data_IF_320915496086
#
_entry.id   IF_320915496086
#
_cell.length_a   1.000
_cell.length_b   1.000
_cell.length_c   1.000
_cell.angle_alpha   90.00
_cell.angle_beta   90.00
_cell.angle_gamma   90.00
#
_symmetry.space_group_name_H-M   'P 1'
#
loop_
_entity.id
_entity.type
_entity.pdbx_description
1 polymer ?
#
# COMPACT_ATOMS: atom_id res chain seq x y z
N UNK A 1 59.76 -2.41 -23.77
CA UNK A 1 59.31 -4.18 -23.37
C UNK A 1 59.25 -4.02 -22.29
N UNK A 2 57.69 -4.01 -21.80
CA UNK A 2 56.70 -5.31 -22.20
C UNK A 2 56.56 -5.47 -20.39
N UNK A 3 55.50 -5.14 -19.79
CA UNK A 3 54.22 -5.19 -20.21
C UNK A 3 53.25 -5.11 -18.16
N UNK A 4 52.23 -3.93 -18.96
CA UNK A 4 51.52 -3.47 -18.08
C UNK A 4 50.87 -4.98 -17.92
N UNK A 5 50.38 -5.16 -16.41
CA UNK A 5 48.71 -6.51 -15.95
C UNK A 5 48.24 -5.54 -15.25
N UNK A 6 47.25 -4.60 -15.86
CA UNK A 6 45.69 -4.41 -15.43
C UNK A 6 44.98 -5.02 -14.61
N UNK A 7 44.70 -5.08 -13.28
CA UNK A 7 44.10 -6.14 -12.94
C UNK A 7 42.57 -4.98 -12.07
N UNK A 8 41.73 -5.78 -13.12
CA UNK A 8 40.72 -5.09 -13.40
C UNK A 8 39.79 -5.56 -11.86
N UNK A 9 39.65 -4.65 -11.49
CA UNK A 9 38.46 -5.10 -10.06
C UNK A 9 37.51 -4.75 -10.94
N UNK A 10 36.34 -5.73 -11.01
CA UNK A 10 35.25 -6.50 -10.97
C UNK A 10 34.54 -5.81 -9.64
N UNK A 11 33.99 -4.59 -9.50
CA UNK A 11 33.00 -3.90 -8.39
C UNK A 11 31.71 -5.16 -8.57
N UNK A 12 31.49 -5.49 -7.84
CA UNK A 12 30.42 -6.93 -7.55
C UNK A 12 29.18 -5.50 -7.42
N UNK A 13 28.06 -5.71 -8.27
CA UNK A 13 26.97 -5.08 -7.89
C UNK A 13 26.16 -5.72 -6.68
N UNK A 14 25.96 -4.72 -5.32
CA UNK A 14 24.94 -5.38 -4.68
C UNK A 14 23.77 -5.83 -5.00
N UNK A 15 23.86 -6.89 -4.50
CA UNK A 15 22.35 -8.10 -4.99
C UNK A 15 21.48 -7.27 -4.20
N UNK A 16 20.43 -6.74 -4.47
CA UNK A 16 19.41 -6.32 -3.53
C UNK A 16 19.21 -7.66 -3.43
N UNK A 17 19.19 -8.35 -1.66
CA UNK A 17 18.03 -8.74 -1.07
C UNK A 17 16.75 -8.06 -0.57
N UNK A 18 15.91 -8.19 -0.90
CA UNK A 18 14.19 -8.16 -0.73
C UNK A 18 13.52 -8.92 -1.57
N UNK A 19 12.17 -9.63 -0.90
CA UNK A 19 10.81 -9.79 -1.66
C UNK A 19 10.45 -10.20 -2.84
N UNK A 20 11.16 -11.61 -3.32
CA UNK A 20 10.73 -12.50 -4.30
C UNK A 20 9.22 -12.34 -3.81
N UNK A 21 8.16 -12.38 -4.66
CA UNK A 21 6.39 -12.65 -4.44
C UNK A 21 6.66 -14.01 -3.61
N UNK A 22 5.79 -13.68 -2.33
CA UNK A 22 5.67 -15.20 -1.86
C UNK A 22 5.39 -16.26 -2.79
N UNK A 23 5.89 -17.81 -3.01
CA UNK A 23 5.03 -18.57 -3.62
C UNK A 23 4.13 -18.78 -3.64
N UNK A 24 3.09 -18.63 -4.85
CA UNK A 24 1.86 -19.06 -4.95
C UNK A 24 1.40 -20.04 -4.08
N UNK A 25 0.30 -19.49 -3.09
CA UNK A 25 -0.09 -20.79 -2.00
C UNK A 25 -1.17 -21.16 -2.84
N UNK A 26 -1.30 -22.00 -3.24
CA UNK A 26 -2.46 -22.74 -3.86
C UNK A 26 -3.80 -22.32 -3.47
N UNK A 27 -4.78 -21.65 -3.87
CA UNK A 27 -6.26 -21.33 -3.95
C UNK A 27 -6.65 -22.15 -3.67
N UNK A 28 -7.56 -22.29 -2.79
CA UNK A 28 -9.16 -23.17 -2.82
C UNK A 28 -9.65 -23.23 -3.50
N UNK A 29 -10.66 -23.84 -3.66
CA UNK A 29 -11.92 -23.69 -4.78
C UNK A 29 -13.26 -23.10 -3.73
N UNK A 30 -13.82 -21.82 -5.01
CA UNK A 30 -15.23 -21.30 -4.35
C UNK A 30 -15.87 -22.13 -3.54
N UNK A 31 -16.23 -23.23 -3.76
CA UNK A 31 -17.45 -23.95 -2.71
C UNK A 31 -16.40 -24.61 -1.42
N UNK A 32 -14.94 -24.68 -1.14
CA UNK A 32 -14.29 -24.96 -0.34
C UNK A 32 -14.71 -23.59 0.82
N UNK A 33 -14.29 -22.36 0.02
CA UNK A 33 -14.19 -20.81 0.64
C UNK A 33 -15.78 -20.75 0.86
N UNK A 34 -16.65 -20.77 0.18
CA UNK A 34 -17.79 -20.93 1.12
C UNK A 34 -18.93 -21.88 1.97
N UNK A 35 -18.25 -23.01 2.23
CA UNK A 35 -18.11 -24.13 3.10
C UNK A 35 -17.21 -23.81 3.74
N UNK A 36 -16.33 -22.96 3.98
CA UNK A 36 -15.61 -22.32 5.38
C UNK A 36 -16.70 -21.42 6.11
N UNK A 37 -17.03 -20.04 5.59
CA UNK A 37 -17.89 -19.40 5.55
C UNK A 37 -19.22 -19.84 6.22
N UNK A 38 -19.93 -21.51 5.58
CA UNK A 38 -21.02 -22.07 6.71
C UNK A 38 -20.58 -22.38 7.62
N UNK A 39 -19.10 -22.96 7.70
CA UNK A 39 -18.87 -23.21 9.40
C UNK A 39 -18.66 -21.76 10.36
N UNK A 40 -17.99 -20.77 9.64
CA UNK A 40 -18.13 -20.10 10.89
C UNK A 40 -19.65 -19.61 10.74
N UNK A 41 -20.57 -19.25 9.90
CA UNK A 41 -21.52 -18.90 10.34
C UNK A 41 -22.35 -19.84 11.37
N UNK A 42 -22.18 -21.67 11.65
CA UNK A 42 -22.67 -21.99 12.63
C UNK A 42 -22.02 -21.80 14.11
N UNK A 43 -20.61 -21.40 13.47
CA UNK A 43 -19.80 -21.40 14.91
C UNK A 43 -19.84 -20.16 15.65
N UNK A 44 -20.82 -19.14 14.62
CA UNK A 44 -21.07 -17.92 15.73
C UNK A 44 -22.14 -18.24 16.20
N UNK A 45 -22.95 -19.21 16.39
CA UNK A 45 -24.01 -19.44 16.58
C UNK A 45 -25.65 -19.25 15.77
N UNK A 46 -25.58 -19.16 14.34
CA UNK A 46 -26.67 -18.73 13.44
C UNK A 46 -26.66 -19.97 12.69
N UNK A 47 -28.16 -20.19 12.26
CA UNK A 47 -28.65 -21.09 11.24
C UNK A 47 -28.12 -20.40 9.92
N UNK A 48 -27.59 -21.23 9.33
CA UNK A 48 -26.97 -20.82 7.62
C UNK A 48 -28.34 -20.82 6.86
N UNK A 49 -29.40 -22.28 7.03
CA UNK A 49 -30.39 -22.52 6.31
C UNK A 49 -31.59 -21.37 6.47
N UNK A 50 -31.03 -20.42 7.45
CA UNK A 50 -32.46 -19.75 7.36
C UNK A 50 -32.05 -18.66 5.72
N UNK A 51 -33.40 -18.04 5.58
CA UNK A 51 -33.69 -16.85 4.35
C UNK A 51 -32.20 -16.00 4.31
N UNK A 52 -32.22 -14.78 5.23
CA UNK A 52 -30.88 -13.82 5.45
C UNK A 52 -29.57 -15.05 5.16
N UNK A 53 -29.57 -16.11 5.55
CA UNK A 53 -28.07 -16.50 5.49
C UNK A 53 -27.83 -17.25 4.42
N UNK A 54 -28.59 -18.20 3.32
CA UNK A 54 -28.51 -18.42 2.64
C UNK A 54 -27.36 -18.33 1.57
N UNK A 55 -27.95 -17.26 0.75
CA UNK A 55 -26.25 -16.95 -0.42
C UNK A 55 -25.65 -15.83 0.60
N UNK A 56 -25.33 -16.12 2.12
CA UNK A 56 -24.12 -15.49 2.48
C UNK A 56 -22.87 -16.01 2.52
N UNK A 57 -22.78 -17.12 2.60
CA UNK A 57 -21.35 -18.02 1.90
C UNK A 57 -20.87 -17.32 0.72
N UNK A 58 -21.74 -17.47 -0.32
CA UNK A 58 -21.50 -16.73 -1.82
C UNK A 58 -21.08 -15.05 -2.04
N UNK A 59 -22.00 -14.34 -1.42
CA UNK A 59 -21.86 -13.09 -0.86
C UNK A 59 -20.38 -12.50 0.06
N UNK A 60 -20.07 -13.42 0.65
CA UNK A 60 -18.23 -13.30 1.97
C UNK A 60 -17.85 -13.33 0.91
N UNK A 61 -17.53 -14.46 0.12
CA UNK A 61 -16.81 -14.88 -1.04
C UNK A 61 -16.31 -14.13 -2.15
N UNK A 62 -17.27 -13.26 -2.26
CA UNK A 62 -17.31 -11.94 -3.61
C UNK A 62 -16.51 -10.68 -2.68
N UNK A 63 -16.84 -10.24 -1.52
CA UNK A 63 -16.48 -9.43 -0.73
C UNK A 63 -14.92 -9.57 -1.16
N UNK A 64 -14.23 -11.26 -0.48
CA UNK A 64 -13.03 -11.00 -0.79
C UNK A 64 -12.33 -10.95 -1.62
N UNK A 65 -12.73 -11.53 -2.61
CA UNK A 65 -12.13 -11.04 -4.21
C UNK A 65 -12.20 -9.75 -4.46
N UNK A 66 -12.88 -8.85 -3.94
CA UNK A 66 -12.85 -7.40 -3.72
C UNK A 66 -11.52 -6.82 -3.13
N UNK A 67 -11.83 -6.99 -1.60
CA UNK A 67 -11.32 -6.61 -0.20
C UNK A 67 -9.40 -7.58 -0.79
N UNK A 68 -9.37 -8.25 -1.35
CA UNK A 68 -7.92 -9.15 -1.60
C UNK A 68 -7.29 -9.17 -3.01
N UNK A 69 -8.33 -8.13 -4.09
CA UNK A 69 -7.45 -8.22 -5.30
C UNK A 69 -6.05 -7.61 -5.74
N UNK A 70 -5.74 -6.84 -4.72
CA UNK A 70 -4.76 -6.16 -4.76
C UNK A 70 -3.51 -7.64 -5.03
N UNK A 71 -3.64 -8.73 -4.31
CA UNK A 71 -2.88 -10.08 -4.75
C UNK A 71 -3.02 -9.86 -6.12
N UNK A 72 -3.37 -10.08 -7.33
CA UNK A 72 -3.66 -10.07 -8.53
C UNK A 72 -2.75 -9.15 -9.69
N UNK A 73 -2.28 -8.16 -8.96
CA UNK A 73 -1.81 -7.00 -9.24
C UNK A 73 -0.39 -6.76 -8.66
N UNK A 74 0.58 -7.09 -9.48
CA UNK A 74 1.79 -6.60 -9.79
C UNK A 74 2.10 -4.52 -9.33
N UNK A 75 2.31 -4.65 -8.05
CA UNK A 75 2.31 -2.70 -8.16
C UNK A 75 3.83 -2.35 -8.60
N UNK A 76 4.68 -3.10 -9.64
CA UNK A 76 5.58 -2.57 -10.50
C UNK A 76 5.21 -2.00 -11.40
N UNK A 77 4.36 -2.85 -12.12
CA UNK A 77 3.67 -3.07 -13.66
C UNK A 77 2.84 -1.80 -13.59
N UNK A 78 1.73 -1.25 -12.48
CA UNK A 78 1.40 -0.16 -12.24
C UNK A 78 1.74 0.91 -12.57
N UNK A 79 3.10 1.30 -12.16
CA UNK A 79 4.18 2.55 -12.26
C UNK A 79 5.19 2.65 -13.66
N UNK A 80 4.73 1.53 -14.65
CA UNK A 80 5.83 1.20 -15.64
C UNK A 80 5.73 2.22 -16.73
N UNK A 81 4.46 3.17 -16.92
CA UNK A 81 3.78 4.02 -18.07
C UNK A 81 4.39 5.54 -17.45
N UNK A 82 6.01 5.88 -17.63
CA UNK A 82 6.38 6.96 -17.11
C UNK A 82 6.52 7.86 -18.19
N UNK A 83 6.60 9.44 -17.77
CA UNK A 83 6.69 10.28 -18.66
C UNK A 83 7.70 11.23 -18.09
N UNK A 84 8.41 11.21 -19.11
CA UNK A 84 9.95 12.00 -19.52
C UNK A 84 10.06 13.43 -20.05
N UNK A 85 8.76 13.68 -20.54
CA UNK A 85 8.00 14.92 -21.08
C UNK A 85 7.90 15.59 -19.89
N UNK A 86 8.54 16.43 -19.38
CA UNK A 86 8.19 17.31 -17.79
C UNK A 86 8.64 18.65 -18.15
N UNK A 87 9.16 19.02 -19.29
CA UNK A 87 9.36 20.36 -19.36
C UNK A 87 10.37 21.03 -17.97
N UNK A 88 11.07 20.07 -17.68
CA UNK A 88 12.36 20.30 -16.74
C UNK A 88 12.14 20.40 -15.39
N UNK A 89 10.45 19.97 -14.95
CA UNK A 89 9.77 20.21 -13.40
C UNK A 89 10.58 18.84 -12.68
N UNK A 90 11.03 19.59 -11.73
CA UNK A 90 12.37 19.06 -10.22
C UNK A 90 11.69 19.44 -9.22
N UNK A 91 10.11 20.00 -8.99
CA UNK A 91 9.62 20.33 -7.21
C UNK A 91 8.88 19.21 -7.36
N UNK A 92 8.82 19.28 -6.17
CA UNK A 92 8.02 18.13 -5.25
C UNK A 92 6.80 17.76 -5.97
N UNK A 93 6.11 16.69 -6.02
CA UNK A 93 5.01 16.55 -6.29
C UNK A 93 4.61 15.51 -5.02
N UNK A 94 3.64 16.26 -4.83
CA UNK A 94 2.26 15.51 -3.23
C UNK A 94 0.94 15.11 -4.00
N UNK A 95 0.45 13.91 -4.22
CA UNK A 95 -1.03 13.79 -4.01
C UNK A 95 -1.40 12.95 -2.48
N UNK A 96 -2.28 13.86 -2.05
CA UNK A 96 -2.71 13.76 -0.80
C UNK A 96 -4.11 13.24 -0.55
N UNK A 97 -4.50 12.97 0.96
CA UNK A 97 -5.84 12.29 0.80
C UNK A 97 -6.40 11.42 -0.02
N UNK A 98 -5.46 10.41 -0.11
CA UNK A 98 -5.83 9.19 -0.96
C UNK A 98 -6.88 8.24 -0.03
N UNK A 99 -8.23 7.95 0.01
CA UNK A 99 -9.03 7.50 0.59
C UNK A 99 -8.40 6.18 0.40
N UNK A 100 -8.22 4.71 1.63
CA UNK A 100 -7.86 3.57 0.99
C UNK A 100 -9.03 2.82 2.07
N UNK A 101 -9.35 1.43 1.61
CA UNK A 101 -9.39 0.56 3.03
C UNK A 101 -8.52 -0.96 2.69
N UNK A 102 -7.76 -0.94 3.81
CA UNK A 102 -7.43 -2.35 4.32
C UNK A 102 -7.51 -3.23 5.04
N UNK A 103 -7.02 -4.57 5.50
CA UNK A 103 -7.58 -5.13 6.36
C UNK A 103 -6.57 -6.18 7.67
N UNK A 104 -6.65 -5.90 8.48
CA UNK A 104 -5.37 -6.23 9.33
C UNK A 104 -5.29 -7.44 9.00
N UNK A 105 -4.11 -8.20 9.00
CA UNK A 105 -3.65 -9.58 8.51
C UNK A 105 -3.91 -10.13 10.00
N UNK A 106 -3.98 -9.81 11.14
CA UNK A 106 -4.20 -10.26 12.37
C UNK A 106 -5.55 -10.74 12.85
N UNK A 107 -6.32 -9.96 11.70
CA UNK A 107 -7.73 -9.93 12.51
C UNK A 107 -9.04 -9.83 11.47
N UNK A 108 -8.37 -10.07 10.00
CA UNK A 108 -8.80 -9.69 8.66
C UNK A 108 -10.17 -8.83 8.99
N UNK A 109 -9.75 -7.91 9.67
CA UNK A 109 -10.81 -6.50 10.08
C UNK A 109 -10.50 -5.11 9.46
N UNK A 110 -11.24 -4.41 8.91
CA UNK A 110 -10.82 -3.38 8.08
C UNK A 110 -9.42 -2.31 8.79
N UNK A 111 -8.76 -1.47 8.32
CA UNK A 111 -7.60 -0.51 8.26
C UNK A 111 -8.51 0.37 7.38
N UNK A 112 -9.28 1.58 7.76
CA UNK A 112 -9.74 2.77 6.95
C UNK A 112 -9.12 4.26 7.19
N UNK A 113 -8.20 4.53 6.06
CA UNK A 113 -8.04 5.97 6.34
C UNK A 113 -7.22 6.95 5.13
N UNK A 114 -6.25 7.44 4.97
CA UNK A 114 -5.52 8.14 3.84
C UNK A 114 -4.50 7.78 3.56
N UNK A 115 -4.05 7.92 2.72
CA UNK A 115 -2.25 7.92 1.97
C UNK A 115 -2.08 9.21 1.42
N UNK A 116 -0.79 9.79 1.82
CA UNK A 116 -0.50 10.83 1.24
C UNK A 116 1.31 10.31 0.70
N UNK A 117 1.34 10.68 -0.44
CA UNK A 117 1.99 10.42 -1.05
C UNK A 117 2.70 11.28 -2.17
N UNK A 118 4.28 11.31 -1.70
CA UNK A 118 5.43 12.38 -2.49
C UNK A 118 6.32 11.74 -2.98
N UNK A 119 7.04 12.82 -3.82
CA UNK A 119 7.90 12.58 -4.73
C UNK A 119 8.69 13.65 -5.55
N UNK A 120 10.04 13.48 -5.30
CA UNK A 120 11.02 14.76 -5.83
C UNK A 120 11.30 14.08 -6.95
N UNK A 121 11.18 14.44 -8.39
CA UNK A 121 11.19 13.65 -9.48
C UNK A 121 12.93 14.04 -10.15
N UNK A 122 13.48 13.11 -10.50
CA UNK A 122 14.76 13.38 -11.14
C UNK A 122 14.70 13.55 -12.58
N UNK A 123 13.71 12.00 -13.47
CA UNK A 123 14.06 12.33 -14.53
C UNK A 123 12.73 11.56 -15.09
N UNK A 124 11.76 11.01 -13.75
CA UNK A 124 10.88 10.68 -14.40
C UNK A 124 9.59 10.86 -13.57
N UNK A 125 8.37 10.91 -14.22
CA UNK A 125 7.16 11.61 -13.71
C UNK A 125 6.26 10.31 -13.93
N UNK A 126 5.65 10.24 -12.75
CA UNK A 126 4.65 8.84 -13.31
C UNK A 126 2.91 10.03 -13.48
N UNK A 127 1.79 9.63 -13.77
CA UNK A 127 0.23 9.78 -13.95
C UNK A 127 -0.34 10.08 -12.49
N UNK A 128 -1.13 10.67 -11.72
CA UNK A 128 -1.64 10.80 -11.14
C UNK A 128 -2.13 9.64 -10.51
N UNK A 129 -3.35 9.32 -11.45
CA UNK A 129 -3.96 8.18 -11.39
C UNK A 129 -2.88 6.69 -10.50
N UNK A 130 -1.66 6.41 -11.14
CA UNK A 130 -0.86 5.64 -10.86
C UNK A 130 -0.17 5.77 -9.61
N UNK A 131 -0.57 6.76 -9.13
CA UNK A 131 0.20 6.82 -7.33
C UNK A 131 -0.97 6.13 -6.79
N UNK A 132 -2.04 6.69 -7.05
CA UNK A 132 -3.63 6.39 -6.73
C UNK A 132 -3.57 4.66 -6.19
N UNK A 133 -3.38 4.16 -7.77
CA UNK A 133 -3.94 2.44 -8.30
C UNK A 133 -2.65 1.81 -7.63
N UNK A 134 -1.11 2.59 -6.97
CA UNK A 134 -0.29 2.19 -6.14
C UNK A 134 -0.64 1.53 -4.68
N UNK A 135 -1.64 2.63 -4.33
CA UNK A 135 -2.04 2.39 -2.69
C UNK A 135 -2.77 1.67 -3.36
N UNK A 136 -3.57 1.29 -3.71
CA UNK A 136 -4.51 0.44 -3.83
C UNK A 136 -4.49 -0.85 -4.14
N UNK A 137 -3.08 -1.16 -4.72
CA UNK A 137 -2.87 -2.61 -5.21
C UNK A 137 -2.39 -2.99 -4.04
N UNK A 138 -1.38 -2.76 -3.09
CA UNK A 138 -1.49 -2.65 -1.18
C UNK A 138 -2.25 -2.92 -0.09
N UNK A 139 -3.58 -1.74 -0.59
CA UNK A 139 -4.28 -1.60 0.31
C UNK A 139 -5.26 -3.17 0.23
N UNK A 140 -5.83 -3.39 -0.82
CA UNK A 140 -6.47 -4.61 -1.13
C UNK A 140 -5.59 -5.67 -0.69
N UNK A 141 -5.24 -5.48 0.42
CA UNK A 141 -4.29 -7.33 0.48
C UNK A 141 -4.63 -7.16 2.09
N UNK A 142 -3.89 -8.63 2.60
CA UNK A 142 -3.96 -8.52 4.20
C UNK A 142 -2.75 -7.84 4.46
N UNK A 143 -2.83 -7.02 5.37
CA UNK A 143 -1.62 -5.91 6.03
C UNK A 143 -1.53 -5.59 7.29
N UNK A 144 -0.50 -4.91 7.74
CA UNK A 144 0.02 -4.31 8.62
C UNK A 144 0.14 -3.05 7.98
N UNK A 145 0.13 -1.74 8.89
CA UNK A 145 0.37 -0.49 8.14
C UNK A 145 1.62 -0.28 8.32
N UNK A 146 2.60 -0.61 8.77
CA UNK A 146 3.98 0.37 8.46
C UNK A 146 4.71 -0.69 7.44
N UNK A 147 4.21 -2.04 7.12
CA UNK A 147 4.27 -2.82 5.58
C UNK A 147 4.18 -2.30 4.85
N UNK A 148 2.34 -2.06 4.70
CA UNK A 148 1.99 -1.26 3.95
C UNK A 148 2.82 0.05 3.09
N UNK A 149 2.58 1.14 4.00
CA UNK A 149 3.65 2.23 3.99
C UNK A 149 5.30 2.65 3.96
N UNK A 150 6.02 1.15 3.91
CA UNK A 150 7.04 1.18 3.68
C UNK A 150 6.96 0.12 1.74
N UNK A 151 6.01 -0.84 1.55
CA UNK A 151 5.70 -0.94 0.13
C UNK A 151 5.74 -0.01 -0.34
N UNK A 152 4.61 0.84 -0.07
CA UNK A 152 4.59 1.84 -1.35
C UNK A 152 5.63 2.98 -1.77
N UNK A 153 6.42 3.40 -0.76
CA UNK A 153 7.53 4.01 -0.59
C UNK A 153 8.58 3.26 -1.53
N UNK A 154 8.95 1.98 -1.32
CA UNK A 154 9.66 1.11 -1.42
C UNK A 154 9.73 1.04 -3.27
N UNK A 155 8.29 0.49 -3.37
CA UNK A 155 8.12 0.16 -4.72
C UNK A 155 8.49 1.56 -5.60
N UNK A 156 7.78 3.00 -5.40
CA UNK A 156 7.95 3.81 -6.10
C UNK A 156 9.27 4.76 -6.30
N UNK A 157 10.41 4.38 -5.25
CA UNK A 157 11.61 4.62 -5.33
C UNK A 157 12.75 3.66 -6.36
N UNK A 158 11.97 2.25 -6.53
CA UNK A 158 12.46 1.51 -7.04
C UNK A 158 12.22 1.69 -8.24
N UNK A 159 10.95 1.76 -8.55
CA UNK A 159 10.50 2.23 -10.37
C UNK A 159 10.48 3.83 -10.62
N UNK A 160 10.86 4.26 -10.38
CA UNK A 160 10.48 5.93 -10.96
C UNK A 160 12.03 6.28 -9.97
N UNK A 161 13.03 5.79 -9.63
CA UNK A 161 14.96 6.27 -8.76
C UNK A 161 14.14 8.18 -8.64
N UNK A 162 13.64 8.57 -8.00
CA UNK A 162 13.77 9.43 -7.87
C UNK A 162 14.53 10.22 -6.74
N UNK A 163 14.90 11.59 -6.95
CA UNK A 163 15.66 12.44 -5.48
C UNK A 163 15.17 12.12 -4.32
N UNK A 164 13.78 11.97 -4.10
CA UNK A 164 13.51 11.21 -3.01
C UNK A 164 12.07 10.76 -2.74
N UNK A 165 11.16 10.04 -1.99
CA UNK A 165 10.34 9.17 -1.57
C UNK A 165 9.83 9.85 -0.69
N UNK A 166 8.27 10.52 -0.14
CA UNK A 166 7.71 10.32 1.20
C UNK A 166 6.54 10.17 1.03
N UNK A 167 6.03 8.68 2.02
CA UNK A 167 4.96 8.13 2.22
C UNK A 167 4.34 8.69 3.14
N UNK A 168 2.97 8.81 3.67
CA UNK A 168 2.20 9.16 5.46
C UNK A 168 0.99 8.53 4.87
N UNK A 169 0.76 7.62 6.47
CA UNK A 169 -0.62 6.59 6.02
C UNK A 169 -1.20 7.33 7.55
N UNK A 170 -2.51 7.78 7.66
CA UNK A 170 -3.48 7.63 8.75
C UNK A 170 -4.81 6.92 8.21
N UNK A 171 -4.69 6.06 9.45
CA UNK A 171 -5.94 5.11 9.51
C UNK A 171 -6.56 4.91 11.20
N UNK A 172 -7.82 4.73 11.00
CA UNK A 172 -8.56 3.86 11.92
C UNK A 172 -8.37 2.66 11.86
N UNK A 173 -8.21 2.00 12.55
CA UNK A 173 -8.30 0.08 13.09
C UNK A 173 -9.25 -0.50 13.35
N UNK A 174 -10.20 -1.11 12.91
CA UNK A 174 -11.61 -1.47 13.40
C UNK A 174 -11.11 -2.73 14.03
N UNK A 175 -10.20 -3.53 14.36
CA UNK A 175 -9.56 -4.53 15.38
C UNK A 175 -9.67 -3.85 17.08
N UNK A 176 -9.62 -2.21 16.66
CA UNK A 176 -8.95 -1.64 18.05
C UNK A 176 -10.49 -0.82 18.26
N UNK A 177 -11.19 -0.44 17.35
CA UNK A 177 -12.31 0.15 17.85
C UNK A 177 -13.61 -0.79 18.18
N UNK A 178 -14.24 -1.71 17.29
CA UNK A 178 -15.22 -2.84 17.45
C UNK A 178 -15.13 -3.96 18.53
N UNK A 179 -13.87 -3.83 18.43
CA UNK A 179 -13.23 -5.29 19.53
C UNK A 179 -12.16 -5.02 20.43
N UNK A 180 -11.70 -5.91 21.21
CA UNK A 180 -10.70 -5.74 22.52
C UNK A 180 -10.35 -4.51 23.28
N UNK A 181 -9.60 -3.90 22.94
CA UNK A 181 -9.70 -2.30 23.82
C UNK A 181 -10.69 -1.24 23.07
N UNK A 182 -11.41 -1.36 22.30
CA UNK A 182 -12.45 -0.56 22.13
C UNK A 182 -12.31 0.89 21.77
N UNK A 183 -10.96 1.30 21.23
CA UNK A 183 -10.61 2.68 21.09
C UNK A 183 -10.93 3.20 20.18
N UNK A 184 -12.48 4.00 20.05
CA UNK A 184 -12.85 4.82 18.62
C UNK A 184 -12.07 5.76 18.87
N UNK A 185 -12.20 6.58 17.29
CA UNK A 185 -11.65 7.83 17.63
C UNK A 185 -10.15 8.35 17.31
N UNK A 186 -9.07 7.00 17.63
CA UNK A 186 -7.69 6.76 17.54
C UNK A 186 -7.12 6.73 16.01
N UNK A 187 -6.68 7.22 15.44
CA UNK A 187 -5.85 7.36 14.16
C UNK A 187 -4.31 6.44 14.67
N UNK A 188 -4.01 6.00 13.62
CA UNK A 188 -2.91 5.42 13.97
C UNK A 188 -1.60 6.11 12.74
N UNK A 189 -0.88 6.71 12.62
CA UNK A 189 -0.08 7.54 11.99
C UNK A 189 1.35 6.73 11.62
N UNK A 190 1.26 5.92 10.66
CA UNK A 190 2.99 5.78 9.95
C UNK A 190 3.82 6.79 8.55
N UNK A 191 4.81 6.85 8.43
CA UNK A 191 5.88 7.30 7.74
C UNK A 191 6.98 6.30 7.21
N UNK A 192 6.75 6.76 5.63
CA UNK A 192 8.73 6.05 4.95
C UNK A 192 9.08 7.00 4.58
N UNK A 193 10.65 7.78 4.72
CA UNK A 193 11.18 8.85 4.05
C UNK A 193 12.66 7.94 3.15
N UNK A 194 12.54 8.70 2.46
CA UNK A 194 13.78 8.32 1.63
C UNK A 194 14.27 9.15 0.59
N UNK A 195 15.45 8.97 0.10
CA UNK A 195 16.22 9.99 -0.41
C UNK A 195 16.52 11.07 0.12
N UNK A 196 15.96 12.07 -0.58
CA UNK A 196 16.00 13.70 0.08
C UNK A 196 14.57 14.05 1.15
N UNK A 197 13.76 13.50 1.49
CA UNK A 197 13.07 13.46 2.05
C UNK A 197 13.23 12.91 3.43
N UNK A 198 14.12 11.87 3.38
CA UNK A 198 15.08 11.60 4.45
C UNK A 198 16.46 12.45 5.13
N UNK A 199 17.05 12.55 3.90
CA UNK A 199 18.62 13.22 4.37
C UNK A 199 18.14 15.06 4.23
N UNK A 200 16.92 15.58 3.83
CA UNK A 200 16.66 16.94 3.86
C UNK A 200 15.59 17.53 4.75
N UNK A 201 15.81 18.03 5.95
CA UNK A 201 14.56 18.79 7.22
C UNK A 201 13.94 19.42 6.16
N UNK A 202 14.35 19.99 5.60
CA UNK A 202 13.84 20.82 4.85
C UNK A 202 12.31 20.57 4.19
N UNK A 203 13.06 19.74 2.82
CA UNK A 203 11.77 18.83 2.00
C UNK A 203 11.19 18.03 3.05
N UNK A 204 11.40 17.94 4.04
CA UNK A 204 9.88 17.02 4.95
C UNK A 204 9.50 17.72 5.67
N UNK A 205 9.72 18.76 6.16
CA UNK A 205 8.90 20.32 6.54
C UNK A 205 8.05 20.63 5.29
N UNK A 206 8.16 20.81 4.02
CA UNK A 206 7.35 21.53 3.23
C UNK A 206 6.57 20.29 3.14
N UNK A 207 6.75 19.05 2.96
CA UNK A 207 5.85 17.91 2.83
C UNK A 207 4.79 18.01 3.89
N UNK A 208 5.36 17.85 5.27
CA UNK A 208 4.47 17.89 6.54
C UNK A 208 3.48 19.09 6.16
N UNK A 209 3.84 20.19 6.03
CA UNK A 209 2.88 21.47 5.57
C UNK A 209 1.77 21.26 4.80
N UNK A 210 2.31 20.76 3.54
CA UNK A 210 1.20 20.34 2.28
C UNK A 210 0.00 19.71 2.46
N UNK A 211 0.62 18.17 3.48
CA UNK A 211 -0.24 17.74 4.03
C UNK A 211 -0.97 18.70 5.30
N UNK A 212 -0.90 18.78 5.81
CA UNK A 212 -0.88 19.51 7.07
C UNK A 212 -2.06 20.73 6.69
N UNK A 213 -1.95 21.06 5.49
CA UNK A 213 -3.26 22.49 5.23
C UNK A 213 -4.03 21.90 4.79
N UNK A 214 -5.06 22.33 5.48
CA UNK A 214 -6.71 21.74 5.18
C UNK A 214 -6.90 21.79 3.96
N UNK A 215 -7.26 20.64 3.09
CA UNK A 215 -7.88 20.45 1.59
C UNK A 215 -9.52 21.31 1.93
N UNK A 216 -10.12 21.88 1.11
CA UNK A 216 -11.36 22.76 0.29
C UNK A 216 -12.41 21.62 1.27
N UNK A 217 -12.16 20.46 0.95
CA UNK A 217 -13.24 19.08 1.24
C UNK A 217 -12.61 18.43 2.27
N UNK A 218 -12.68 18.32 3.56
CA UNK A 218 -13.07 17.30 4.20
C UNK A 218 -14.07 16.26 3.87
N UNK A 219 -13.39 15.26 3.02
CA UNK A 219 -14.29 14.11 2.67
C UNK A 219 -14.29 13.39 4.10
N UNK A 220 -15.68 13.16 4.89
CA UNK A 220 -15.73 12.89 5.80
C UNK A 220 -15.25 11.15 6.03
N UNK A 221 -14.58 10.90 7.23
CA UNK A 221 -14.37 8.90 6.76
C UNK A 221 -15.93 8.34 6.99
N UNK A 222 -17.41 8.94 7.13
CA UNK A 222 -18.55 8.64 7.13
C UNK A 222 -18.84 7.36 5.51
#
# INVERSE_FOLDING_TARGET
>A
MSDEKNAEKKKRKPKSNIATTPASVARPSREEAEGAVRVLLRWAGDDPSREGLLDTPARVVRAYEEFFAGYDHDPREILSRTFSEVDGYDEMIVLKDIRFESYCEHHMVPIIGRAHVAYLPEHRVVGISKLARLVDAFAKRLQIQEKMTAQIADTLNEVLQPKGVGVILEAAHQCMSTRGVHKAGVTMVTSRMLGTFRSDPSTRREFLSIIGSPGVMSVPNT
#
